data_IF_940452050952
#
_entry.id   IF_940452050952
#
_cell.length_a   1.000
_cell.length_b   1.000
_cell.length_c   1.000
_cell.angle_alpha   90.00
_cell.angle_beta   90.00
_cell.angle_gamma   90.00
#
_symmetry.space_group_name_H-M   'P 1'
#
loop_
_entity.id
_entity.type
_entity.pdbx_description
1 polymer ?
#
# COMPACT_ATOMS: atom_id res chain seq x y z
N UNK A 1 35.87 -31.00 -32.88
CA UNK A 1 34.83 -30.06 -33.49
C UNK A 1 33.84 -30.86 -32.40
N UNK A 2 32.98 -30.22 -31.76
CA UNK A 2 32.89 -29.21 -31.29
C UNK A 2 32.95 -29.09 -29.82
N UNK A 3 33.50 -28.19 -28.87
CA UNK A 3 33.60 -28.29 -27.21
C UNK A 3 32.04 -27.36 -26.99
N UNK A 4 31.59 -28.14 -25.68
CA UNK A 4 30.40 -27.70 -24.83
C UNK A 4 31.21 -26.58 -23.70
N UNK A 5 30.88 -25.83 -23.27
CA UNK A 5 31.59 -25.27 -22.35
C UNK A 5 31.04 -25.30 -20.94
N UNK A 6 31.95 -25.39 -19.88
CA UNK A 6 31.93 -25.55 -18.69
C UNK A 6 31.17 -24.46 -17.74
N UNK A 7 29.85 -24.86 -17.26
CA UNK A 7 29.40 -24.00 -16.08
C UNK A 7 28.60 -24.71 -14.69
N UNK A 8 29.76 -25.82 -14.14
CA UNK A 8 29.25 -25.87 -12.84
C UNK A 8 30.48 -24.61 -12.50
N UNK A 9 30.23 -24.02 -11.03
CA UNK A 9 29.80 -24.59 -9.66
C UNK A 9 29.07 -23.10 -9.20
N UNK A 10 27.92 -22.85 -8.68
CA UNK A 10 27.17 -22.37 -7.89
C UNK A 10 25.92 -21.95 -7.62
N UNK A 11 24.94 -23.28 -8.32
CA UNK A 11 23.90 -23.91 -8.18
C UNK A 11 23.48 -24.91 -7.08
N UNK A 12 24.43 -25.19 -6.05
CA UNK A 12 24.86 -25.61 -5.14
C UNK A 12 23.96 -25.60 -3.66
N UNK A 13 23.82 -24.42 -3.29
CA UNK A 13 23.59 -24.14 -1.88
C UNK A 13 22.62 -23.04 -1.53
N UNK A 14 21.55 -23.71 -1.43
CA UNK A 14 20.24 -22.89 -0.73
C UNK A 14 18.61 -23.57 -1.42
N UNK A 15 18.75 -25.13 -0.99
CA UNK A 15 17.63 -25.77 -0.91
C UNK A 15 17.25 -25.92 0.62
N UNK A 16 16.74 -24.70 1.43
CA UNK A 16 16.11 -24.69 2.66
C UNK A 16 15.03 -23.64 2.76
N UNK A 17 15.06 -22.56 1.66
CA UNK A 17 13.95 -21.44 2.01
C UNK A 17 12.98 -21.35 0.95
N UNK A 18 12.18 -22.53 0.98
CA UNK A 18 10.53 -22.83 0.49
C UNK A 18 9.86 -23.59 0.48
N UNK A 19 9.37 -23.24 2.09
CA UNK A 19 8.13 -23.54 2.68
C UNK A 19 8.59 -22.60 3.66
N UNK A 20 7.53 -21.18 3.57
CA UNK A 20 6.51 -20.40 4.69
C UNK A 20 5.27 -20.19 4.08
N UNK A 21 4.03 -20.82 4.15
CA UNK A 21 3.05 -20.78 4.51
C UNK A 21 2.47 -19.56 3.65
N UNK A 22 1.04 -20.39 2.81
CA UNK A 22 0.34 -19.65 2.33
C UNK A 22 -0.86 -19.26 3.31
N UNK A 23 -1.65 -18.68 3.68
CA UNK A 23 -2.81 -18.57 4.78
C UNK A 23 -3.58 -19.73 4.72
N UNK A 24 -3.54 -20.06 6.20
CA UNK A 24 -4.27 -21.38 6.20
C UNK A 24 -5.71 -21.26 6.49
N UNK A 25 -6.95 -20.59 5.17
CA UNK A 25 -8.26 -20.94 5.39
C UNK A 25 -8.47 -22.23 6.07
N UNK A 26 -8.90 -22.72 7.33
CA UNK A 26 -9.23 -23.26 7.99
C UNK A 26 -9.98 -24.65 7.91
N UNK A 27 -9.60 -25.56 7.35
CA UNK A 27 -10.19 -27.05 6.70
C UNK A 27 -11.14 -27.37 8.32
N UNK A 28 -12.14 -26.71 8.94
CA UNK A 28 -12.91 -28.08 9.66
C UNK A 28 -13.39 -29.43 8.78
N UNK A 29 -13.07 -30.93 9.17
CA UNK A 29 -13.99 -31.44 8.51
C UNK A 29 -15.29 -31.51 8.42
N UNK A 30 -16.35 -31.27 7.60
CA UNK A 30 -17.62 -31.14 7.41
C UNK A 30 -17.97 -32.39 6.61
N UNK A 31 -18.99 -32.95 7.06
CA UNK A 31 -19.54 -34.33 6.82
C UNK A 31 -20.14 -34.09 4.92
N UNK A 32 -20.11 -35.18 4.30
CA UNK A 32 -20.56 -35.56 2.62
C UNK A 32 -21.91 -34.45 2.68
N UNK A 33 -22.81 -34.40 3.30
CA UNK A 33 -24.58 -34.37 3.22
C UNK A 33 -24.63 -33.07 3.81
N UNK A 34 -23.29 -31.97 3.97
CA UNK A 34 -24.28 -30.78 4.08
C UNK A 34 -23.52 -29.74 2.70
N UNK A 35 -22.98 -30.33 1.48
CA UNK A 35 -22.59 -30.17 0.92
C UNK A 35 -22.85 -29.09 -0.45
N UNK A 36 -24.73 -29.21 -0.36
CA UNK A 36 -25.88 -28.63 -1.13
C UNK A 36 -26.24 -27.85 -0.61
N UNK A 37 -25.72 -26.60 -0.46
CA UNK A 37 -26.16 -25.14 0.18
C UNK A 37 -25.58 -24.32 0.67
N UNK A 38 -24.90 -22.76 0.00
CA UNK A 38 -24.33 -21.61 0.37
C UNK A 38 -22.79 -22.25 -0.33
N UNK A 39 -22.40 -22.13 -1.74
CA UNK A 39 -21.49 -21.37 -1.57
C UNK A 39 -21.41 -19.96 -1.09
N UNK A 40 -20.31 -19.55 -0.40
CA UNK A 40 -20.56 -18.29 0.99
C UNK A 40 -20.08 -17.17 -0.67
N UNK A 41 -20.71 -16.39 -0.32
CA UNK A 41 -20.19 -15.11 -1.48
C UNK A 41 -19.18 -14.27 -1.34
N UNK A 42 -18.46 -14.68 -1.79
CA UNK A 42 -17.07 -13.71 -1.37
C UNK A 42 -16.95 -12.11 -1.38
N UNK A 43 -17.07 -11.73 -0.86
CA UNK A 43 -16.57 -10.53 -1.06
C UNK A 43 -15.96 -9.94 -1.85
N UNK A 44 -16.12 -8.75 -2.55
CA UNK A 44 -16.06 -8.04 -3.70
C UNK A 44 -13.87 -7.96 -3.19
N UNK A 45 -13.36 -7.21 -2.22
CA UNK A 45 -12.77 -6.79 -1.73
C UNK A 45 -11.50 -8.27 -1.70
N UNK A 46 -11.83 -9.54 -1.13
CA UNK A 46 -11.61 -10.66 -1.03
C UNK A 46 -11.27 -10.97 -2.84
N UNK A 47 -12.29 -11.33 -3.54
CA UNK A 47 -11.84 -11.67 -5.28
C UNK A 47 -10.91 -10.51 -5.72
N UNK A 48 -10.98 -9.30 -5.28
CA UNK A 48 -10.16 -8.50 -6.14
C UNK A 48 -8.76 -8.14 -5.46
N UNK A 49 -8.85 -8.95 -4.40
CA UNK A 49 -7.11 -8.99 -3.11
C UNK A 49 -6.73 -10.28 -4.24
N UNK A 50 -7.43 -11.46 -4.03
CA UNK A 50 -6.64 -12.58 -4.81
C UNK A 50 -6.64 -12.09 -6.41
N UNK A 51 -7.43 -11.68 -7.08
CA UNK A 51 -7.09 -10.75 -8.40
C UNK A 51 -5.95 -10.47 -8.85
N UNK A 52 -5.42 -9.54 -7.19
CA UNK A 52 -4.11 -8.82 -7.33
C UNK A 52 -2.98 -9.19 -7.62
N UNK A 53 -3.26 -10.68 -6.74
CA UNK A 53 -2.17 -11.53 -6.28
C UNK A 53 -2.01 -12.77 -7.34
N UNK A 54 -2.41 -12.43 -8.30
CA UNK A 54 -2.56 -13.72 -9.48
C UNK A 54 -0.94 -13.43 -10.08
N UNK A 55 -0.38 -14.84 -10.82
CA UNK A 55 0.98 -14.80 -11.59
C UNK A 55 0.68 -14.64 -12.57
N UNK A 56 -0.89 -14.03 -13.13
CA UNK A 56 -1.10 -13.68 -14.61
C UNK A 56 -0.55 -12.27 -14.67
N UNK A 57 0.23 -11.15 -15.19
CA UNK A 57 0.30 -9.76 -15.36
C UNK A 57 -1.26 -9.21 -15.83
N UNK A 58 -1.60 -10.54 -16.95
CA UNK A 58 -2.79 -9.18 -17.74
C UNK A 58 -3.94 -9.17 -16.50
N UNK A 59 -4.15 -10.62 -15.45
CA UNK A 59 -5.31 -10.22 -14.64
C UNK A 59 -4.91 -9.11 -13.47
N UNK A 60 -3.47 -9.41 -13.00
CA UNK A 60 -3.28 -7.96 -12.30
C UNK A 60 -3.82 -6.85 -12.56
N UNK A 61 -2.90 -6.51 -14.17
CA UNK A 61 -3.49 -4.88 -14.71
C UNK A 61 -5.17 -4.94 -14.42
N UNK A 62 -5.76 -5.12 -15.11
CA UNK A 62 -7.44 -5.56 -14.89
C UNK A 62 -7.57 -5.61 -13.86
N UNK A 63 -7.44 -6.17 -12.30
CA UNK A 63 -7.59 -5.88 -11.07
C UNK A 63 -7.45 -4.59 -10.62
N UNK A 64 -6.18 -3.99 -10.85
CA UNK A 64 -5.55 -2.72 -10.52
C UNK A 64 -6.69 -1.54 -11.04
N UNK A 65 -6.91 -1.55 -12.51
CA UNK A 65 -7.74 -0.89 -12.73
C UNK A 65 -9.69 -1.01 -12.56
N UNK A 66 -9.98 -1.97 -11.81
CA UNK A 66 -11.11 -2.33 -11.66
C UNK A 66 -10.62 -1.98 -10.30
N UNK A 67 -10.12 -1.71 -9.30
CA UNK A 67 -9.92 -1.56 -7.95
C UNK A 67 -9.90 -0.03 -7.98
N UNK A 68 -9.29 0.53 -8.22
CA UNK A 68 -9.41 2.53 -8.45
C UNK A 68 -10.92 2.30 -8.61
N UNK A 69 -11.29 2.16 -9.73
CA UNK A 69 -12.53 2.53 -10.16
C UNK A 69 -13.40 1.70 -8.90
N UNK A 70 -13.35 1.03 -7.95
CA UNK A 70 -14.02 0.36 -7.21
C UNK A 70 -14.27 1.16 -5.92
N UNK A 71 -12.76 1.85 -5.47
CA UNK A 71 -12.96 2.81 -4.65
C UNK A 71 -13.47 4.07 -4.64
N UNK A 72 -13.26 4.73 -6.04
CA UNK A 72 -14.31 5.76 -6.38
C UNK A 72 -15.55 5.86 -5.89
N UNK A 73 -16.15 4.96 -6.62
CA UNK A 73 -17.76 4.42 -6.12
C UNK A 73 -17.63 4.04 -5.06
N UNK A 74 -17.11 3.03 -4.57
CA UNK A 74 -17.64 2.91 -3.10
C UNK A 74 -17.19 4.03 -1.97
N UNK A 75 -16.50 4.87 -2.06
CA UNK A 75 -16.43 5.76 -1.24
C UNK A 75 -17.16 6.93 -0.93
N UNK A 76 -17.94 7.02 -2.39
CA UNK A 76 -19.56 8.15 -2.51
C UNK A 76 -20.82 8.09 -1.68
N UNK A 77 -20.63 6.40 -1.20
CA UNK A 77 -21.98 5.86 -0.83
C UNK A 77 -22.20 6.57 0.37
N UNK A 78 -23.34 7.20 0.87
CA UNK A 78 -23.81 7.64 2.03
C UNK A 78 -23.67 7.00 3.37
N UNK A 79 -24.13 5.83 2.91
CA UNK A 79 -24.29 4.38 4.12
C UNK A 79 -22.45 3.46 4.57
N UNK A 80 -21.87 3.76 4.20
CA UNK A 80 -20.62 3.50 4.76
C UNK A 80 -19.28 3.66 3.80
N UNK A 81 -18.34 4.01 3.76
CA UNK A 81 -17.58 3.87 2.79
C UNK A 81 -16.62 2.49 3.51
N UNK A 82 -15.43 2.47 3.49
CA UNK A 82 -14.69 0.92 3.91
C UNK A 82 -14.07 0.70 5.47
N UNK A 83 -14.77 -0.26 5.73
CA UNK A 83 -14.10 -0.80 6.75
C UNK A 83 -12.65 -1.17 6.88
N UNK A 84 -11.76 -1.25 8.29
CA UNK A 84 -10.59 -0.78 8.25
C UNK A 84 -10.01 -2.84 7.87
N UNK A 85 -10.85 -3.79 7.88
CA UNK A 85 -10.77 -5.03 7.99
C UNK A 85 -10.65 -5.26 5.93
N UNK A 86 -12.18 -4.67 5.47
CA UNK A 86 -12.23 -4.57 4.11
C UNK A 86 -10.99 -3.66 3.47
N UNK A 87 -10.01 -3.22 3.78
CA UNK A 87 -8.95 -2.36 3.57
C UNK A 87 -7.46 -3.06 3.52
N UNK A 88 -7.52 -3.84 4.88
CA UNK A 88 -6.24 -4.76 5.14
C UNK A 88 -6.36 -5.75 4.31
N UNK A 89 -7.65 -6.52 3.71
CA UNK A 89 -7.65 -7.20 2.85
C UNK A 89 -7.53 -7.09 1.27
N UNK A 90 -7.35 -5.75 0.46
CA UNK A 90 -6.98 -4.93 0.08
C UNK A 90 -5.29 -4.43 -0.34
N UNK A 91 -5.23 -4.14 0.53
CA UNK A 91 -3.50 -3.86 1.18
C UNK A 91 -2.89 -5.23 0.88
N UNK A 92 -3.53 -6.36 1.33
CA UNK A 92 -2.77 -7.78 1.40
C UNK A 92 -2.88 -7.81 -0.27
N UNK A 93 -3.51 -7.83 -1.03
CA UNK A 93 -3.68 -7.85 -2.63
C UNK A 93 -2.87 -7.32 -3.49
N UNK A 94 -2.96 -5.92 -2.68
CA UNK A 94 -1.40 -4.12 -3.59
C UNK A 94 0.23 -5.04 -3.20
N UNK A 95 0.20 -5.46 -2.15
CA UNK A 95 1.48 -5.98 -1.74
C UNK A 95 1.96 -7.06 -2.39
N UNK A 96 0.84 -8.21 -2.49
CA UNK A 96 1.49 -9.35 -3.97
C UNK A 96 1.47 -8.77 -4.72
N UNK A 97 0.68 -7.99 -5.44
CA UNK A 97 0.46 -7.65 -7.03
C UNK A 97 2.20 -6.72 -6.95
N UNK A 98 2.71 -6.21 -6.15
CA UNK A 98 4.21 -5.32 -6.34
C UNK A 98 5.28 -6.71 -5.96
N UNK A 99 4.56 -7.18 -5.23
CA UNK A 99 5.85 -8.69 -4.97
C UNK A 99 6.25 -9.21 -6.15
N UNK A 100 5.05 -9.15 -7.15
CA UNK A 100 5.31 -10.31 -8.50
C UNK A 100 5.85 -9.21 -9.67
N UNK A 101 5.99 -7.95 -9.26
CA UNK A 101 6.95 -7.42 -10.43
C UNK A 101 7.93 -7.36 -9.85
N UNK A 102 8.73 -7.74 -11.04
CA UNK A 102 10.57 -7.83 -11.23
C UNK A 102 10.94 -6.54 -12.09
N UNK A 103 10.13 -6.42 -12.97
CA UNK A 103 11.24 -5.39 -13.73
C UNK A 103 10.98 -4.12 -12.91
N UNK A 104 12.12 -3.02 -12.95
CA UNK A 104 12.05 -1.47 -12.44
C UNK A 104 11.34 -0.82 -12.65
N UNK A 105 11.15 -0.62 -14.06
CA UNK A 105 10.31 0.56 -14.41
C UNK A 105 9.12 0.75 -14.23
N UNK A 106 8.39 -1.03 -14.01
CA UNK A 106 7.10 -1.47 -13.92
C UNK A 106 7.34 -1.42 -12.24
N UNK A 107 8.06 -1.57 -11.13
CA UNK A 107 7.95 -1.82 -9.79
C UNK A 107 7.62 -0.08 -9.61
N UNK A 108 8.27 0.68 -10.21
CA UNK A 108 8.61 2.49 -9.95
C UNK A 108 6.57 2.88 -10.69
N UNK A 109 6.27 2.61 -11.45
CA UNK A 109 4.75 2.79 -12.21
C UNK A 109 4.09 2.27 -11.28
N UNK A 110 4.04 0.66 -10.94
CA UNK A 110 3.15 -0.18 -10.07
C UNK A 110 3.05 0.60 -8.30
N UNK A 111 3.97 1.23 -8.32
CA UNK A 111 3.90 2.07 -6.74
C UNK A 111 3.30 3.54 -6.55
N UNK A 112 3.75 4.14 -7.89
CA UNK A 112 3.07 5.43 -8.19
C UNK A 112 1.72 5.10 -8.31
N UNK A 113 0.99 3.63 -9.23
CA UNK A 113 -0.41 3.91 -9.12
C UNK A 113 -0.94 3.15 -7.97
N UNK A 114 -0.45 2.07 -6.93
CA UNK A 114 -0.79 2.20 -5.51
C UNK A 114 -0.70 3.66 -5.06
N UNK A 115 0.06 4.19 -4.57
CA UNK A 115 -0.20 5.43 -3.73
C UNK A 115 -0.99 6.87 -4.22
N UNK A 116 -0.94 6.88 -5.44
CA UNK A 116 -2.83 7.71 -6.04
C UNK A 116 -3.55 7.25 -5.81
N UNK A 117 -3.51 6.03 -5.41
CA UNK A 117 -5.11 5.32 -4.91
C UNK A 117 -5.48 6.30 -3.62
N UNK A 118 -4.70 6.97 -3.08
CA UNK A 118 -5.17 7.69 -1.50
C UNK A 118 -6.07 8.59 -2.26
N UNK A 119 -5.99 9.45 -3.22
CA UNK A 119 -6.72 10.25 -3.45
C UNK A 119 -8.07 10.15 -4.97
N UNK A 120 -8.23 8.91 -4.71
CA UNK A 120 -9.58 8.23 -5.14
C UNK A 120 -10.67 7.88 -4.22
N UNK A 121 -10.47 7.90 -2.86
CA UNK A 121 -11.20 8.24 -1.72
C UNK A 121 -11.98 9.65 -1.32
N UNK A 122 -13.58 9.75 -1.53
CA UNK A 122 -13.98 11.28 -1.18
C UNK A 122 -13.45 11.81 0.08
N UNK A 123 -13.93 11.23 1.22
CA UNK A 123 -13.70 12.11 2.45
C UNK A 123 -12.13 11.72 2.96
N UNK A 124 -11.63 12.64 3.97
CA UNK A 124 -10.05 12.18 4.85
C UNK A 124 -10.57 11.53 5.42
N UNK A 125 -11.30 10.39 5.84
CA UNK A 125 -11.19 9.28 6.87
C UNK A 125 -11.11 8.41 5.91
N UNK A 126 -11.37 7.95 4.89
CA UNK A 126 -11.43 7.13 4.12
C UNK A 126 -9.54 7.40 3.51
N UNK A 127 -9.09 8.43 3.18
CA UNK A 127 -7.92 8.53 3.33
C UNK A 127 -6.71 8.28 4.08
N UNK A 128 -7.31 8.93 5.24
CA UNK A 128 -6.36 8.31 6.59
C UNK A 128 -6.43 6.78 6.93
N UNK A 129 -7.72 5.90 6.93
CA UNK A 129 -7.75 4.64 6.77
C UNK A 129 -7.26 3.72 6.09
N UNK A 130 -7.19 4.23 4.43
CA UNK A 130 -6.36 3.57 3.21
C UNK A 130 -4.56 3.62 3.99
N UNK A 131 -4.00 4.84 4.35
CA UNK A 131 -3.12 5.27 5.44
C UNK A 131 -2.43 3.82 6.04
N UNK A 132 -3.58 3.68 7.28
CA UNK A 132 -3.75 3.13 8.30
C UNK A 132 -3.19 1.71 8.20
N UNK A 133 -3.91 1.34 6.64
CA UNK A 133 -4.06 0.16 6.55
C UNK A 133 -3.03 -0.76 5.75
N UNK A 134 -2.06 0.63 5.22
CA UNK A 134 -0.99 0.28 4.50
C UNK A 134 -0.40 0.32 5.62
N UNK A 135 -0.05 1.41 6.88
CA UNK A 135 1.44 1.19 7.35
C UNK A 135 1.22 -0.20 8.74
N UNK A 136 -0.37 -0.85 9.07
CA UNK A 136 -0.25 -2.14 9.30
C UNK A 136 -0.16 -3.50 8.87
N UNK A 137 -0.41 -3.64 7.23
CA UNK A 137 0.43 -4.02 6.19
C UNK A 137 1.47 -4.31 6.20
N UNK A 138 2.24 -2.91 5.70
CA UNK A 138 3.83 -2.81 5.79
C UNK A 138 4.44 -3.58 7.38
N UNK A 139 3.88 -3.47 8.76
CA UNK A 139 4.31 -3.59 10.09
C UNK A 139 4.65 -4.94 10.02
N UNK A 140 3.54 -5.67 9.47
CA UNK A 140 3.23 -7.12 9.41
C UNK A 140 3.86 -8.22 8.34
N UNK A 141 4.41 -7.45 6.89
CA UNK A 141 4.92 -8.00 6.05
C UNK A 141 6.35 -7.66 5.97
N UNK A 142 7.01 -6.55 6.97
CA UNK A 142 8.14 -5.93 6.78
C UNK A 142 9.12 -7.09 6.69
N UNK A 143 9.76 -7.63 7.61
CA UNK A 143 10.47 -8.68 8.11
C UNK A 143 10.73 -9.91 7.26
N UNK A 144 9.54 -10.19 6.47
CA UNK A 144 9.15 -11.26 5.62
C UNK A 144 9.86 -10.89 4.40
N UNK A 145 10.00 -9.33 3.83
CA UNK A 145 10.66 -8.93 2.63
C UNK A 145 12.16 -9.38 2.73
N UNK A 146 12.66 -10.16 1.66
CA UNK A 146 14.21 -10.80 1.23
C UNK A 146 14.62 -9.47 1.09
N UNK A 147 16.08 -9.44 1.09
CA UNK A 147 16.71 -8.17 -0.04
C UNK A 147 16.79 -8.41 -0.78
N UNK A 148 16.28 -9.08 -1.90
CA UNK A 148 16.14 -8.33 -3.16
C UNK A 148 14.33 -8.24 -3.95
N UNK A 149 14.06 -8.18 -2.90
CA UNK A 149 12.77 -7.35 -2.76
C UNK A 149 12.70 -5.96 -2.40
N UNK A 150 13.53 -5.62 -1.49
CA UNK A 150 13.47 -4.33 -0.32
C UNK A 150 13.73 -3.27 -0.93
N UNK A 151 14.35 -2.83 -2.24
CA UNK A 151 14.15 -1.58 -2.75
C UNK A 151 12.85 -1.19 -3.41
N UNK A 152 12.01 -1.81 -4.08
CA UNK A 152 10.63 -1.53 -4.34
C UNK A 152 9.87 -1.45 -3.44
N UNK A 153 10.06 -1.68 -2.00
CA UNK A 153 9.25 -1.61 -1.44
C UNK A 153 9.28 -0.40 -0.47
N UNK A 154 10.59 -0.38 -0.06
CA UNK A 154 11.39 1.42 0.27
C UNK A 154 10.70 2.51 -0.63
N UNK A 155 10.77 2.16 -2.76
CA UNK A 155 10.21 2.79 -2.75
C UNK A 155 8.34 3.43 -2.80
N UNK A 156 7.62 2.38 -2.71
CA UNK A 156 6.40 2.44 -2.30
C UNK A 156 6.18 3.39 -1.21
N UNK A 157 7.01 3.00 0.24
CA UNK A 157 6.60 3.44 1.13
C UNK A 157 6.67 5.05 1.35
N UNK A 158 8.14 5.34 0.10
CA UNK A 158 8.34 6.73 -0.12
C UNK A 158 7.23 7.56 -1.00
N UNK A 159 6.81 6.69 -1.49
CA UNK A 159 5.80 7.35 -2.51
C UNK A 159 4.49 7.44 -1.67
N UNK A 160 4.21 6.54 -0.51
CA UNK A 160 2.83 6.74 0.02
C UNK A 160 2.76 7.75 0.84
N UNK A 161 4.09 8.12 1.42
CA UNK A 161 4.18 9.38 2.03
C UNK A 161 3.97 10.86 1.23
N UNK A 162 4.43 10.93 0.44
CA UNK A 162 4.50 11.91 -0.41
C UNK A 162 3.19 11.89 -1.28
N UNK A 163 2.22 11.04 -1.30
CA UNK A 163 1.11 11.15 -1.68
C UNK A 163 -0.22 11.43 -0.66
N UNK A 164 0.13 10.78 0.45
CA UNK A 164 0.05 11.55 1.87
C UNK A 164 -0.61 13.22 2.11
N UNK A 165 1.00 13.42 1.83
CA UNK A 165 1.10 14.94 1.86
C UNK A 165 0.68 15.79 0.65
N UNK A 166 0.64 15.25 -0.22
CA UNK A 166 -0.37 16.04 -0.91
C UNK A 166 -1.71 15.76 -1.15
N UNK A 167 -2.16 15.16 -0.74
CA UNK A 167 -3.58 15.03 0.29
C UNK A 167 -4.16 15.98 1.29
N UNK A 168 -2.76 16.17 2.39
CA UNK A 168 -3.32 17.19 3.28
C UNK A 168 -3.06 18.71 2.20
N UNK A 169 -2.07 18.59 1.80
CA UNK A 169 -1.45 20.00 0.76
C UNK A 169 -3.27 20.60 0.14
N UNK A 170 -3.84 19.12 -0.14
CA UNK A 170 -5.43 19.55 -0.70
C UNK A 170 -6.16 20.18 0.29
N UNK A 171 -5.88 19.97 1.24
CA UNK A 171 -6.92 20.50 2.88
C UNK A 171 -6.66 21.20 3.05
N UNK A 172 -5.19 22.08 2.59
CA UNK A 172 -4.38 23.68 2.95
C UNK A 172 -3.86 23.31 4.46
N UNK A 173 -3.53 22.22 5.01
CA UNK A 173 -2.79 21.70 5.78
C UNK A 173 -4.08 22.30 7.55
N UNK A 174 -5.08 21.69 7.01
CA UNK A 174 -6.46 21.96 8.13
C UNK A 174 -5.26 21.12 9.34
N UNK A 175 -5.72 21.85 10.05
CA UNK A 175 -5.52 21.30 11.90
C UNK A 175 -5.76 20.32 12.19
N UNK A 176 -6.86 20.10 11.80
CA UNK A 176 -7.42 18.83 12.29
C UNK A 176 -7.10 17.60 11.82
N UNK A 177 -6.96 17.51 10.30
CA UNK A 177 -6.45 16.41 9.28
C UNK A 177 -5.32 16.02 9.32
N UNK A 178 -4.65 17.37 9.79
CA UNK A 178 -2.85 17.36 10.51
C UNK A 178 -3.50 16.28 11.83
N UNK A 179 -3.80 17.21 12.78
CA UNK A 179 -3.31 16.21 14.06
C UNK A 179 -3.77 15.03 13.96
N UNK A 180 -5.20 14.53 13.32
CA UNK A 180 -5.72 13.10 12.88
C UNK A 180 -4.19 12.12 12.48
N UNK A 181 -3.85 12.84 11.15
CA UNK A 181 -2.32 12.01 10.65
C UNK A 181 -1.50 11.42 11.66
N UNK A 182 -1.15 13.01 12.36
CA UNK A 182 -0.15 12.63 13.34
C UNK A 182 -0.38 11.91 14.61
N UNK A 183 -1.64 11.97 14.80
CA UNK A 183 -1.85 10.38 15.97
C UNK A 183 -1.73 8.81 15.05
N UNK A 184 -2.26 9.71 13.83
CA UNK A 184 -2.46 7.62 13.27
C UNK A 184 -0.79 7.14 13.37
N UNK A 185 0.47 8.36 12.77
CA UNK A 185 1.74 7.92 12.95
C UNK A 185 2.06 7.45 14.39
N UNK A 186 2.12 8.49 15.40
CA UNK A 186 2.13 8.28 16.57
C UNK A 186 1.77 6.54 16.73
N UNK A 187 0.73 6.66 16.60
CA UNK A 187 0.18 5.07 16.94
C UNK A 187 0.48 3.73 16.40
N UNK A 188 0.62 4.14 15.18
CA UNK A 188 1.50 3.13 14.16
C UNK A 188 2.62 2.62 13.95
N UNK A 189 3.33 3.93 14.23
CA UNK A 189 4.69 3.85 14.34
C UNK A 189 5.78 3.85 15.81
N UNK A 190 5.05 5.27 15.96
CA UNK A 190 6.13 5.94 17.39
C UNK A 190 6.35 5.83 18.34
N UNK A 191 4.72 5.62 19.04
CA UNK A 191 4.59 5.14 20.06
C UNK A 191 5.01 3.93 20.75
N UNK A 192 5.88 3.60 22.07
CA UNK A 192 5.92 2.32 22.19
C UNK A 192 4.89 1.06 22.56
N UNK A 193 5.37 0.06 22.07
CA UNK A 193 4.34 -1.24 21.92
C UNK A 193 3.16 -0.82 20.36
N UNK A 194 3.81 -0.24 19.92
CA UNK A 194 3.93 -0.20 17.78
C UNK A 194 4.21 -1.16 17.50
N UNK A 195 4.61 -1.97 18.39
CA UNK A 195 5.11 -3.41 17.23
C UNK A 195 5.67 -3.07 15.75
N UNK A 196 6.34 -2.10 14.97
CA UNK A 196 6.61 -1.62 14.27
C UNK A 196 7.95 -1.86 14.22
N UNK A 197 8.38 -2.57 13.19
CA UNK A 197 10.17 -3.45 12.71
C UNK A 197 10.81 -1.93 12.45
N UNK A 198 11.99 -1.80 13.30
CA UNK A 198 12.82 -0.72 13.60
C UNK A 198 13.40 -0.30 12.02
N UNK A 199 13.57 -1.41 11.15
CA UNK A 199 14.05 -0.88 9.65
C UNK A 199 12.83 -0.34 8.86
N UNK A 200 11.12 -0.61 9.23
CA UNK A 200 10.90 0.55 8.83
C UNK A 200 10.52 2.11 9.16
N UNK A 201 10.65 1.70 10.42
CA UNK A 201 10.31 3.04 11.41
C UNK A 201 11.47 4.29 10.77
N UNK A 202 13.04 3.48 10.64
CA UNK A 202 14.09 4.40 10.13
C UNK A 202 13.72 4.67 8.81
N UNK A 203 13.47 3.78 8.02
CA UNK A 203 13.54 4.46 6.57
C UNK A 203 11.95 5.18 6.34
N UNK A 204 11.07 5.33 6.90
CA UNK A 204 10.04 6.29 7.35
C UNK A 204 10.73 7.74 7.97
N UNK A 205 10.93 7.19 8.97
CA UNK A 205 11.94 8.89 9.82
C UNK A 205 13.09 9.47 8.52
N UNK A 206 14.14 8.85 7.91
CA UNK A 206 14.71 9.23 7.16
C UNK A 206 13.97 9.59 5.96
N UNK A 207 13.05 9.36 5.33
CA UNK A 207 12.49 9.85 4.05
C UNK A 207 11.47 11.16 4.85
N UNK A 208 10.76 11.30 5.96
CA UNK A 208 9.64 12.37 6.07
C UNK A 208 9.48 13.70 5.85
N UNK A 209 11.16 14.19 6.31
CA UNK A 209 11.18 15.49 6.05
C UNK A 209 11.94 15.99 4.37
N UNK A 210 12.33 14.55 3.96
CA UNK A 210 12.42 15.45 2.07
C UNK A 210 11.22 15.04 1.59
N UNK A 211 10.20 13.87 2.01
CA UNK A 211 9.08 13.70 1.52
C UNK A 211 7.89 15.03 1.61
N UNK A 212 8.06 15.79 3.00
CA UNK A 212 7.65 16.88 3.04
C UNK A 212 7.70 18.06 2.44
N UNK A 213 9.14 18.45 2.43
CA UNK A 213 9.75 19.35 1.43
C UNK A 213 9.04 18.86 0.16
N UNK A 214 9.49 18.53 -0.30
CA UNK A 214 9.44 18.13 -1.71
C UNK A 214 7.67 18.69 -2.16
N UNK A 215 6.73 18.55 -1.23
CA UNK A 215 5.57 18.56 -1.66
C UNK A 215 5.21 20.14 -0.88
N UNK A 216 5.75 20.42 0.38
CA UNK A 216 5.23 22.26 0.62
C UNK A 216 6.19 23.03 0.54
N UNK A 217 7.41 22.99 -0.48
CA UNK A 217 8.91 24.04 -0.60
C UNK A 217 7.86 24.85 -1.11
N UNK A 218 7.17 25.41 -1.97
CA UNK A 218 6.75 26.07 -2.48
C UNK A 218 5.64 27.19 -1.72
N UNK A 219 5.30 26.57 -0.20
CA UNK A 219 4.50 27.34 0.63
C UNK A 219 5.37 28.37 1.50
N UNK A 220 6.66 27.73 1.85
CA UNK A 220 7.62 27.86 2.51
C UNK A 220 8.23 29.24 2.28
N UNK A 221 8.16 29.56 0.58
CA UNK A 221 8.87 30.97 0.11
C UNK A 221 8.18 32.24 0.25
N UNK A 222 6.87 32.14 1.10
CA UNK A 222 5.88 33.21 1.14
C UNK A 222 5.51 33.00 2.81
N UNK A 223 6.66 34.40 3.49
CA UNK A 223 6.79 34.09 4.39
C UNK A 223 5.36 35.56 4.46
N UNK A 224 4.26 34.90 5.22
CA UNK A 224 3.49 35.42 5.37
C UNK A 224 2.75 37.61 4.67
N UNK A 225 1.83 37.30 4.22
CA UNK A 225 0.82 38.56 3.97
C UNK A 225 1.01 39.34 2.89
N UNK A 226 0.71 39.18 2.08
CA UNK A 226 -0.05 40.19 1.59
C UNK A 226 -1.01 39.64 0.45
N UNK A 227 -2.17 39.78 0.68
CA UNK A 227 -3.24 39.62 -0.43
C UNK A 227 -3.23 40.30 -1.77
N UNK A 228 -3.06 40.11 -2.85
CA UNK A 228 -3.16 40.78 -4.26
C UNK A 228 -4.42 41.81 -4.26
N UNK A 229 -3.73 42.92 -3.93
CA UNK A 229 -4.69 44.53 -4.10
C UNK A 229 -5.57 44.28 -5.57
N UNK A 230 -6.67 44.58 -5.06
CA UNK A 230 -7.83 44.60 -6.29
C UNK A 230 -7.55 45.29 -7.35
N UNK A 231 -7.59 45.25 -8.28
CA UNK A 231 -7.53 46.80 -9.18
C UNK A 231 -8.62 47.52 -8.82
N UNK A 232 -8.38 48.67 -8.70
CA UNK A 232 -9.98 49.52 -8.61
C UNK A 232 -9.53 49.97 -10.35
N UNK A 233 -10.92 49.47 -10.76
CA UNK A 233 -11.64 50.41 -11.93
C UNK A 233 -12.75 50.33 -11.51
#
# INVERSE_FOLDING_TARGET
MRSKPVTSVLCAENRNVGRRVRPNWGNRNVSPQERSGMAAVQEPEVQLAQRLASNEKPVRTRAMKKLRKYISVRSQREAGGFSAEELLKLWKGLFYCLWMQDKPLLQEELSNQISTMIHSFHDTDGQLLYLESFLQTFKREWTGIDRLRMDKFFQLVRFMFRQTFEALKRKHWDDSVVSMFLELLMRELLRNGSEAPCGLQLHILDLYLGELAAVGSAEVQHPHGRKPARPCL
#
